data_IF_887600922717
#
_entry.id   IF_887600922717
#
_cell.length_a   1.000
_cell.length_b   1.000
_cell.length_c   1.000
_cell.angle_alpha   90.00
_cell.angle_beta   90.00
_cell.angle_gamma   90.00
#
_symmetry.space_group_name_H-M   'P 1'
#
loop_
_entity.id
_entity.type
_entity.pdbx_description
1 polymer ?
#
# COMPACT_ATOMS: atom_id res chain seq x y z
N UNK A 1 44.06 30.52 40.60
CA UNK A 1 43.02 30.13 40.62
C UNK A 1 42.13 30.06 39.68
N UNK A 2 41.36 29.22 38.98
CA UNK A 2 40.50 30.02 37.32
C UNK A 2 40.88 29.63 36.16
N UNK A 3 41.36 28.25 35.69
CA UNK A 3 41.52 28.18 34.08
C UNK A 3 41.20 26.48 34.40
N UNK A 4 40.30 25.72 34.07
CA UNK A 4 39.91 24.40 33.92
C UNK A 4 38.51 24.04 34.20
N UNK A 5 37.40 25.10 33.87
CA UNK A 5 36.29 24.28 33.37
C UNK A 5 36.00 23.80 32.11
N UNK A 6 35.79 22.81 32.01
CA UNK A 6 34.76 21.51 30.85
C UNK A 6 34.63 21.95 30.23
N UNK A 7 35.53 22.15 28.94
CA UNK A 7 34.89 21.76 27.62
C UNK A 7 34.56 20.62 27.26
N UNK A 8 33.59 20.19 27.92
CA UNK A 8 33.00 18.80 27.98
C UNK A 8 31.86 18.33 27.47
N UNK A 9 31.40 19.60 26.89
CA UNK A 9 30.09 19.25 26.52
C UNK A 9 30.16 19.41 25.03
N UNK A 10 30.85 19.01 23.90
CA UNK A 10 30.88 19.16 22.53
C UNK A 10 30.82 18.15 21.79
N UNK A 11 31.34 16.83 22.58
CA UNK A 11 31.38 15.62 22.17
C UNK A 11 29.85 14.86 22.24
N UNK A 12 29.06 14.65 23.42
CA UNK A 12 28.06 14.68 23.19
C UNK A 12 26.17 14.85 22.38
N UNK A 13 26.75 15.97 22.21
CA UNK A 13 25.87 16.98 21.21
C UNK A 13 25.96 16.28 19.41
N UNK A 14 27.32 15.38 19.21
CA UNK A 14 27.73 15.54 18.09
C UNK A 14 27.27 14.07 17.73
N UNK A 15 27.23 13.30 19.00
CA UNK A 15 26.81 11.68 19.07
C UNK A 15 25.19 11.60 18.92
N UNK A 16 24.75 12.95 20.07
CA UNK A 16 22.91 12.92 18.94
C UNK A 16 21.85 13.16 18.44
N UNK A 17 23.20 13.99 17.74
CA UNK A 17 22.64 14.37 16.12
C UNK A 17 22.87 13.47 15.22
N UNK A 18 24.31 13.05 15.10
CA UNK A 18 24.55 11.89 14.34
C UNK A 18 23.60 10.54 14.67
N UNK A 19 23.22 10.32 15.69
CA UNK A 19 22.21 8.93 16.30
C UNK A 19 20.74 9.22 15.41
N UNK A 20 20.13 10.26 15.85
CA UNK A 20 19.14 11.24 15.48
C UNK A 20 19.03 11.17 13.51
N UNK A 21 20.27 11.39 12.90
CA UNK A 21 20.61 11.65 11.55
C UNK A 21 20.27 10.53 11.05
N UNK A 22 21.18 9.19 11.43
CA UNK A 22 20.93 8.00 11.10
C UNK A 22 19.56 7.40 11.41
N UNK A 23 18.90 7.78 12.61
CA UNK A 23 17.36 6.93 12.83
C UNK A 23 16.39 7.60 11.51
N UNK A 24 16.91 9.11 10.86
CA UNK A 24 15.97 9.81 10.45
C UNK A 24 16.16 9.13 8.94
N UNK A 25 17.72 8.99 8.80
CA UNK A 25 17.75 7.78 7.23
C UNK A 25 16.92 6.94 6.99
N UNK A 26 17.15 5.85 8.33
CA UNK A 26 16.54 4.53 8.22
C UNK A 26 14.94 4.40 8.20
N UNK A 27 14.46 5.77 8.54
CA UNK A 27 12.77 6.01 9.26
C UNK A 27 12.71 6.00 7.84
N UNK A 28 13.47 7.27 6.67
CA UNK A 28 12.78 7.30 4.86
C UNK A 28 12.99 6.22 3.97
N UNK A 29 14.05 5.50 4.44
CA UNK A 29 14.34 4.50 3.46
C UNK A 29 13.51 3.11 3.87
N UNK A 30 13.32 3.24 5.33
CA UNK A 30 12.31 1.84 5.71
C UNK A 30 11.09 2.61 5.60
N UNK A 31 10.22 3.52 5.34
CA UNK A 31 9.22 4.24 4.69
C UNK A 31 8.70 3.59 3.90
N UNK A 32 7.35 2.55 4.08
CA UNK A 32 6.74 1.69 3.34
C UNK A 32 5.96 2.66 1.53
N UNK A 33 6.31 1.58 0.94
CA UNK A 33 6.49 2.48 -0.70
C UNK A 33 5.06 1.16 -1.26
N UNK A 34 4.06 1.51 -1.74
CA UNK A 34 3.32 1.27 -2.63
C UNK A 34 3.79 1.46 -4.20
N UNK A 35 3.44 0.23 -4.88
CA UNK A 35 3.47 0.31 -6.05
C UNK A 35 2.28 0.03 -7.18
N UNK A 36 1.59 0.68 -8.11
CA UNK A 36 0.56 -0.40 -8.14
C UNK A 36 1.41 -0.54 -9.71
N UNK A 37 0.85 -1.96 -9.75
CA UNK A 37 1.16 -3.22 -10.74
C UNK A 37 0.26 -3.67 -11.79
N UNK A 38 -0.85 -3.09 -11.62
CA UNK A 38 -2.17 -3.19 -12.46
C UNK A 38 -3.46 -2.58 -12.40
N UNK A 39 -3.84 -1.55 -13.26
CA UNK A 39 -5.17 -1.15 -13.19
C UNK A 39 -6.53 -1.52 -14.32
N UNK A 40 -7.74 -2.24 -13.61
CA UNK A 40 -8.60 -2.75 -13.90
C UNK A 40 -9.69 -1.47 -14.01
N UNK A 41 -9.68 -1.27 -15.23
CA UNK A 41 -11.18 0.19 -15.33
C UNK A 41 -12.64 -0.58 -14.92
N UNK A 42 -13.32 0.07 -14.82
CA UNK A 42 -14.81 -0.46 -14.75
C UNK A 42 -15.19 -0.38 -16.31
N UNK A 43 -15.53 -1.09 -16.77
CA UNK A 43 -16.24 -0.85 -18.17
C UNK A 43 -17.40 -0.07 -18.12
N UNK A 44 -17.37 0.57 -19.76
CA UNK A 44 -18.67 1.54 -19.45
C UNK A 44 -20.30 1.36 -19.69
N UNK A 45 -20.04 0.11 -20.27
CA UNK A 45 -21.55 -1.27 -19.98
C UNK A 45 -22.36 -1.44 -18.38
N UNK A 46 -21.20 -1.25 -17.03
CA UNK A 46 -21.69 -1.35 -15.67
C UNK A 46 -21.59 0.17 -15.01
N UNK A 47 -22.60 0.28 -14.66
CA UNK A 47 -22.62 1.79 -13.55
C UNK A 47 -23.27 1.82 -12.23
N UNK A 48 -22.35 2.32 -11.41
CA UNK A 48 -22.66 2.02 -9.82
C UNK A 48 -23.46 2.81 -9.81
N UNK A 49 -22.75 4.12 -9.28
CA UNK A 49 -23.15 6.33 -8.87
C UNK A 49 -22.95 6.81 -9.85
N UNK A 50 -22.21 6.24 -10.88
CA UNK A 50 -22.15 7.21 -12.35
C UNK A 50 -20.53 7.87 -12.29
N UNK A 51 -20.00 7.77 -11.37
CA UNK A 51 -18.41 7.63 -11.63
C UNK A 51 -17.59 6.39 -11.68
N UNK A 52 -16.46 6.93 -12.47
CA UNK A 52 -15.59 5.13 -12.95
C UNK A 52 -14.86 4.82 -12.09
N UNK A 53 -15.26 3.60 -11.46
CA UNK A 53 -14.06 2.86 -10.55
C UNK A 53 -13.59 1.99 -11.14
N UNK A 54 -12.14 1.86 -10.10
CA UNK A 54 -11.06 0.84 -10.42
C UNK A 54 -10.87 -0.28 -9.57
N UNK A 55 -10.46 -0.91 -10.33
CA UNK A 55 -9.62 -2.06 -9.79
C UNK A 55 -7.98 -2.22 -9.41
N UNK A 56 -7.58 -1.79 -8.38
CA UNK A 56 -5.88 -0.88 -8.82
C UNK A 56 -5.42 -2.46 -7.92
N UNK A 57 -4.18 -2.95 -8.57
CA UNK A 57 -3.34 -4.22 -7.99
C UNK A 57 -1.99 -2.91 -7.18
N UNK A 58 -2.04 -3.62 -5.95
CA UNK A 58 -1.07 -2.34 -5.55
C UNK A 58 -0.09 -3.22 -4.90
N UNK A 59 1.25 -3.14 -4.95
CA UNK A 59 1.96 -3.88 -4.25
C UNK A 59 2.25 -3.22 -3.29
N UNK A 60 2.61 -3.63 -1.88
CA UNK A 60 2.83 -2.75 -0.72
C UNK A 60 4.63 -2.92 -0.31
N UNK A 61 5.88 -2.34 -0.47
CA UNK A 61 6.86 -3.10 -0.03
C UNK A 61 7.16 -3.20 1.54
N UNK A 62 7.51 -3.87 1.51
CA UNK A 62 7.73 -4.32 3.31
C UNK A 62 9.27 -3.60 3.50
N UNK A 63 9.67 -3.27 4.24
CA UNK A 63 11.12 -3.12 4.83
C UNK A 63 11.79 -4.15 5.24
N UNK A 64 11.27 -4.87 5.90
CA UNK A 64 11.81 -6.51 6.30
C UNK A 64 10.38 -7.24 5.94
N UNK A 65 11.16 -8.53 5.55
CA UNK A 65 10.29 -9.82 5.20
C UNK A 65 9.44 -9.67 3.73
N UNK A 66 8.66 -10.15 3.59
CA UNK A 66 8.03 -10.14 2.18
C UNK A 66 6.91 -9.10 1.94
N UNK A 67 7.16 -9.05 0.18
CA UNK A 67 6.07 -7.45 0.18
C UNK A 67 4.48 -8.12 0.00
N UNK A 68 3.53 -7.59 0.11
CA UNK A 68 2.57 -7.38 0.36
C UNK A 68 1.58 -6.91 -0.89
N UNK A 69 0.35 -7.58 -1.48
CA UNK A 69 -0.25 -7.27 -2.43
C UNK A 69 -1.71 -7.23 -2.06
N UNK A 70 -2.24 -5.94 -2.57
CA UNK A 70 -3.50 -5.64 -1.83
C UNK A 70 -4.40 -5.54 -3.65
N UNK A 71 -6.03 -5.37 -2.93
CA UNK A 71 -6.75 -4.87 -4.24
C UNK A 71 -7.49 -3.65 -4.28
N UNK A 72 -7.25 -2.48 -4.52
CA UNK A 72 -8.32 -1.57 -3.90
C UNK A 72 -9.11 -1.02 -4.91
N UNK A 73 -10.27 -1.30 -4.63
CA UNK A 73 -11.97 -0.75 -5.39
C UNK A 73 -12.26 0.55 -5.27
N UNK A 74 -11.65 1.66 -5.98
CA UNK A 74 -12.51 2.98 -6.00
C UNK A 74 -12.44 3.95 -7.13
N UNK A 75 -13.00 5.14 -6.87
CA UNK A 75 -12.36 5.99 -8.18
C UNK A 75 -11.54 6.76 -7.99
N UNK A 76 -10.19 6.20 -7.61
CA UNK A 76 -8.78 6.72 -8.20
C UNK A 76 -8.21 5.33 -8.82
N UNK A 77 -7.70 5.07 -9.50
CA UNK A 77 -6.77 4.55 -10.56
C UNK A 77 -5.40 4.37 -9.58
N UNK A 78 -5.08 5.26 -8.86
CA UNK A 78 -3.63 5.03 -8.21
C UNK A 78 -3.58 4.17 -6.80
N UNK A 79 -4.89 3.99 -6.37
CA UNK A 79 -5.15 3.29 -5.38
C UNK A 79 -4.76 3.64 -4.12
N UNK A 80 -4.69 4.93 -4.43
CA UNK A 80 -4.18 5.89 -2.67
C UNK A 80 -5.47 5.47 -1.80
N UNK A 81 -7.25 5.56 -2.67
CA UNK A 81 -8.02 5.80 -2.10
C UNK A 81 -9.12 4.56 -2.39
N UNK A 82 -9.87 4.21 -1.31
CA UNK A 82 -10.83 3.27 -2.27
C UNK A 82 -10.87 2.10 -0.64
N UNK A 83 -11.67 1.28 -1.36
CA UNK A 83 -12.36 -0.86 -0.35
C UNK A 83 -10.73 -1.14 -0.66
N UNK A 84 -10.08 -1.45 -0.02
CA UNK A 84 -9.23 -2.74 0.17
C UNK A 84 -9.85 -3.89 0.68
N UNK A 85 -9.27 -4.86 -0.57
CA UNK A 85 -9.62 -5.95 -0.09
C UNK A 85 -8.57 -6.68 -0.68
N UNK A 86 -8.49 -7.60 0.86
CA UNK A 86 -7.24 -8.42 1.43
C UNK A 86 -7.42 -10.06 1.35
N UNK A 87 -7.17 -11.04 0.55
CA UNK A 87 -7.23 -12.21 0.90
C UNK A 87 -5.76 -12.94 1.44
N UNK A 88 -6.27 -13.28 2.53
CA UNK A 88 -5.02 -14.18 3.21
C UNK A 88 -5.23 -15.55 3.10
N UNK A 89 -4.51 -16.74 2.59
CA UNK A 89 -4.64 -18.08 2.37
C UNK A 89 -3.29 -18.66 1.93
N UNK A 90 -2.95 -19.72 2.38
CA UNK A 90 -1.83 -21.00 2.02
C UNK A 90 -1.73 -21.13 0.37
N UNK A 91 -0.97 -20.87 -0.29
CA UNK A 91 -0.71 -21.10 -1.87
C UNK A 91 -1.36 -19.87 -2.72
N UNK A 92 -1.60 -18.62 -2.07
CA UNK A 92 -2.26 -17.67 -2.63
C UNK A 92 -1.19 -16.90 -3.51
N UNK A 93 -1.08 -17.36 -5.16
CA UNK A 93 -0.32 -16.01 -6.07
C UNK A 93 -1.29 -15.27 -5.70
N UNK A 94 -0.57 -13.68 -5.18
CA UNK A 94 -1.03 -12.60 -5.15
C UNK A 94 -0.59 -11.82 -6.35
N UNK A 95 0.23 -12.25 -7.21
CA UNK A 95 0.53 -11.30 -8.66
C UNK A 95 0.16 -11.31 -9.32
N UNK A 96 -0.86 -12.32 -10.17
CA UNK A 96 -1.74 -12.77 -10.99
C UNK A 96 -3.15 -12.59 -10.23
N UNK A 97 -3.90 -11.25 -11.50
CA UNK A 97 -5.25 -10.84 -10.60
C UNK A 97 -6.04 -10.99 -12.07
N UNK A 98 -7.01 -11.82 -12.14
CA UNK A 98 -8.34 -11.06 -12.84
C UNK A 98 -9.53 -10.44 -12.42
N UNK A 99 -9.93 -9.38 -13.17
CA UNK A 99 -11.02 -8.44 -12.04
C UNK A 99 -12.52 -8.91 -13.30
N UNK A 100 -13.35 -9.04 -12.81
CA UNK A 100 -14.52 -8.90 -13.41
C UNK A 100 -15.75 -7.83 -13.04
N UNK A 101 -16.12 -7.14 -13.53
CA UNK A 101 -17.39 -6.03 -13.21
C UNK A 101 -18.70 -6.64 -13.93
N UNK A 102 -19.57 -6.38 -12.91
CA UNK A 102 -20.94 -6.66 -12.92
C UNK A 102 -21.80 -5.68 -12.54
N UNK A 103 -23.18 -5.91 -12.87
CA UNK A 103 -24.14 -4.31 -12.09
C UNK A 103 -24.26 -5.09 -10.92
N UNK A 104 -23.82 -6.10 -10.02
CA UNK A 104 -24.04 -6.23 -8.93
C UNK A 104 -22.65 -5.94 -7.81
N UNK A 105 -21.61 -6.17 -8.70
CA UNK A 105 -20.50 -5.93 -8.03
C UNK A 105 -19.24 -6.41 -8.94
N UNK A 106 -18.43 -6.77 -7.99
CA UNK A 106 -17.23 -7.00 -8.46
C UNK A 106 -16.53 -8.47 -8.27
N UNK A 107 -15.54 -8.97 -8.96
CA UNK A 107 -15.53 -10.42 -8.61
C UNK A 107 -14.04 -10.12 -8.79
N UNK A 108 -13.05 -10.53 -8.01
CA UNK A 108 -11.49 -10.36 -7.98
C UNK A 108 -11.43 -11.93 -8.22
N UNK A 109 -10.80 -12.44 -8.96
CA UNK A 109 -10.30 -13.77 -8.96
C UNK A 109 -8.55 -13.76 -8.94
N UNK A 110 -7.94 -14.63 -8.00
CA UNK A 110 -6.23 -14.87 -7.95
C UNK A 110 -5.82 -15.97 -8.40
N UNK A 111 -4.46 -15.78 -9.30
CA UNK A 111 -4.34 -16.93 -10.12
C UNK A 111 -4.15 -18.34 -9.50
N UNK A 112 -4.07 -18.35 -8.09
CA UNK A 112 -4.79 -19.73 -7.68
C UNK A 112 -6.51 -20.32 -7.11
N UNK A 113 -6.65 -19.54 -7.82
CA UNK A 113 -8.31 -20.25 -8.17
C UNK A 113 -8.97 -19.55 -7.00
N UNK A 114 -8.58 -18.82 -6.44
CA UNK A 114 -9.75 -17.86 -5.01
C UNK A 114 -9.98 -17.05 -5.49
N UNK A 115 -11.45 -16.60 -5.40
CA UNK A 115 -12.08 -15.61 -5.40
C UNK A 115 -12.89 -15.04 -4.43
N UNK A 116 -12.90 -13.61 -4.40
CA UNK A 116 -13.62 -12.48 -3.63
C UNK A 116 -15.28 -11.88 -4.50
N UNK A 117 -16.14 -11.77 -4.19
CA UNK A 117 -17.17 -10.64 -4.44
C UNK A 117 -17.02 -9.03 -3.62
N UNK A 118 -17.60 -8.60 -4.36
CA UNK A 118 -17.36 -6.69 -3.51
C UNK A 118 -18.67 -6.47 -4.01
N UNK A 119 -19.63 -6.50 -3.61
CA UNK A 119 -20.85 -5.99 -3.79
C UNK A 119 -20.46 -4.59 -4.10
N UNK A 120 -21.69 -4.50 -5.31
CA UNK A 120 -21.73 -2.40 -5.85
C UNK A 120 -22.34 -1.73 -4.97
N UNK A 121 -23.19 -2.15 -3.90
CA UNK A 121 -23.45 -1.05 -2.70
C UNK A 121 -22.55 -0.66 -2.60
N UNK A 122 -20.93 -0.84 -2.48
CA UNK A 122 -20.25 -0.50 -1.35
C UNK A 122 -19.32 0.88 -2.67
N UNK A 123 -20.05 1.23 -3.45
CA UNK A 123 -19.67 1.74 -4.36
C UNK A 123 -20.49 3.12 -4.57
N UNK A 124 -20.57 4.11 -3.86
CA UNK A 124 -21.18 5.54 -3.70
C UNK A 124 -20.34 6.65 -3.83
#
# INVERSE_FOLDING_TARGET
MAYLELRRAAPANFIVVGVCAVAIVVALLAWPRASVVEVYPQPSTVVYDGATHYAAHVRMHAFVGVDRHEVVLGSDPTGADGHRVRLDAPGLDRSRLAVEWTAEGVWVAFGSGHRVFVPARFFV
#
